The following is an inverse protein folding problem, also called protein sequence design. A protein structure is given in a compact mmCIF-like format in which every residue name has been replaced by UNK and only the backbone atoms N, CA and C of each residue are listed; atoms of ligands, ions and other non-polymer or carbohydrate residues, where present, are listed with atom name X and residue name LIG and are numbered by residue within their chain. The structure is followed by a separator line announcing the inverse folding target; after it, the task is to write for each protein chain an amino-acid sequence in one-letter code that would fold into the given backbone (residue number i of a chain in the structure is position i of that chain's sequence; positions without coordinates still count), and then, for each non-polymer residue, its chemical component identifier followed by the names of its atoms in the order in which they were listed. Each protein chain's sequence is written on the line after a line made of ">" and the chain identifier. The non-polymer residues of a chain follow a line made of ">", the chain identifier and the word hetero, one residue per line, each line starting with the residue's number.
data_IF_563459355258
#
_entry.id   IF_563459355258
#
_cell.length_a   1.000
_cell.length_b   1.000
_cell.length_c   1.000
_cell.angle_alpha   90.00
_cell.angle_beta   90.00
_cell.angle_gamma   90.00
#
_symmetry.space_group_name_H-M   'P 1'
#
loop_
_entity.id
_entity.type
_entity.pdbx_description
1 polymer ?
#
# COMPACT_ATOMS: atom_id res chain seq x y z
N UNK A 1 -3.12 4.56 7.10
CA UNK A 1 -4.33 3.74 6.41
C UNK A 1 -4.93 2.76 7.46
N UNK A 2 -6.12 2.36 7.18
CA UNK A 2 -6.71 0.87 7.46
C UNK A 2 -6.57 -0.42 6.32
N UNK A 3 -6.34 0.51 5.09
CA UNK A 3 -6.56 -0.73 4.39
C UNK A 3 -5.08 -0.97 3.35
N UNK A 4 -3.95 0.03 4.07
CA UNK A 4 -2.34 -0.45 3.45
C UNK A 4 -1.91 -1.17 4.22
N UNK A 5 -1.10 -2.36 4.06
CA UNK A 5 -0.20 -2.71 4.92
C UNK A 5 1.56 -3.05 4.35
N UNK A 6 2.20 -3.37 5.03
CA UNK A 6 3.35 -3.83 4.41
C UNK A 6 3.66 -5.23 4.65
N UNK A 7 3.70 -5.58 3.11
CA UNK A 7 4.11 -7.37 3.18
C UNK A 7 5.52 -7.69 2.66
N UNK A 8 5.55 -8.66 2.52
CA UNK A 8 7.05 -9.22 2.44
C UNK A 8 8.63 -8.53 2.98
N UNK A 9 8.32 -8.31 4.01
CA UNK A 9 9.45 -7.64 4.57
C UNK A 9 10.71 -8.53 4.44
N UNK A 10 11.94 -7.93 4.39
CA UNK A 10 13.24 -8.66 3.71
C UNK A 10 14.04 -7.80 4.57
N UNK A 11 13.38 -6.17 5.43
CA UNK A 11 14.56 -5.77 5.94
C UNK A 11 14.33 -4.75 5.34
N UNK A 12 15.39 -4.22 4.18
CA UNK A 12 15.42 -3.23 3.12
C UNK A 12 14.36 -3.20 2.03
N UNK A 13 14.12 -4.69 1.84
CA UNK A 13 13.35 -4.81 0.66
C UNK A 13 11.50 -5.02 1.23
N UNK A 14 10.72 -4.30 1.03
CA UNK A 14 9.38 -4.72 1.54
C UNK A 14 8.49 -3.78 0.29
N UNK A 15 7.23 -4.66 0.68
CA UNK A 15 6.13 -4.19 -0.80
C UNK A 15 4.87 -3.67 0.25
N UNK A 16 4.84 -2.47 -0.43
CA UNK A 16 3.55 -1.63 0.21
C UNK A 16 2.29 -2.38 -0.77
N UNK A 17 1.57 -2.76 0.08
CA UNK A 17 -0.30 -3.43 0.21
C UNK A 17 -1.44 -3.22 0.11
N UNK A 18 -2.19 -2.63 -0.94
CA UNK A 18 -3.15 -1.93 -1.08
C UNK A 18 -4.82 -2.86 -1.08
N UNK A 19 -5.66 -3.19 0.13
CA UNK A 19 -6.13 -4.17 0.10
C UNK A 19 -7.65 -3.31 -0.04
N UNK A 20 -8.80 -4.09 -0.41
CA UNK A 20 -10.16 -4.09 0.06
C UNK A 20 -10.56 -4.02 1.14
N UNK A 21 -11.44 -3.58 2.05
CA UNK A 21 -11.46 -3.15 3.39
C UNK A 21 -12.34 -4.82 3.50
N UNK A 22 -13.24 -4.77 2.95
CA UNK A 22 -14.84 -5.64 2.60
C UNK A 22 -14.37 -6.93 2.57
N UNK A 23 -13.53 -7.50 2.04
CA UNK A 23 -13.00 -8.69 1.76
C UNK A 23 -11.54 -8.98 1.51
N UNK A 24 -10.71 -8.08 1.89
CA UNK A 24 -9.25 -8.23 2.25
C UNK A 24 -8.74 -8.46 0.68
N UNK A 25 -9.21 -8.40 -0.37
CA UNK A 25 -8.70 -9.10 -1.52
C UNK A 25 -7.59 -7.80 -1.92
N UNK A 26 -6.90 -8.16 -3.03
CA UNK A 26 -5.38 -7.46 -3.23
C UNK A 26 -5.75 -6.21 -4.35
N UNK A 27 -5.76 -5.04 -3.77
CA UNK A 27 -6.36 -4.04 -4.97
C UNK A 27 -4.91 -3.79 -5.56
N UNK A 28 -4.05 -3.58 -4.91
CA UNK A 28 -3.02 -2.61 -5.93
C UNK A 28 -1.06 -3.43 -4.72
N UNK A 29 -0.19 -3.35 -5.12
CA UNK A 29 1.01 -3.58 -4.46
C UNK A 29 2.22 -3.41 -5.62
N UNK A 30 3.48 -2.17 -4.61
CA UNK A 30 4.45 -2.26 -4.98
C UNK A 30 5.77 -1.97 -4.20
N UNK A 31 6.66 -2.30 -4.85
CA UNK A 31 8.17 -2.62 -4.22
C UNK A 31 8.58 -1.29 -3.58
N UNK A 32 8.98 -1.19 -2.75
CA UNK A 32 10.08 0.09 -2.08
C UNK A 32 11.46 0.46 -2.91
N UNK A 33 11.83 -0.37 -3.72
CA UNK A 33 12.78 -0.34 -4.30
C UNK A 33 12.79 -0.10 -6.21
N UNK A 34 10.81 -0.09 -6.61
CA UNK A 34 10.54 0.11 -7.90
C UNK A 34 10.74 1.08 -8.10
N UNK A 35 11.41 2.04 -9.46
CA UNK A 35 11.49 3.41 -10.14
C UNK A 35 10.45 3.73 -10.26
N UNK A 36 9.93 5.05 -9.25
CA UNK A 36 8.41 5.94 -9.49
C UNK A 36 7.40 4.99 -8.31
N UNK A 37 7.97 4.23 -7.79
CA UNK A 37 7.06 3.81 -6.69
C UNK A 37 6.26 4.81 -5.63
N UNK A 38 7.39 5.74 -5.18
CA UNK A 38 7.26 6.67 -4.26
C UNK A 38 5.96 7.84 -5.02
N UNK A 39 5.75 7.75 -5.94
CA UNK A 39 4.93 8.80 -6.57
C UNK A 39 3.17 8.30 -6.91
N UNK A 40 3.45 6.80 -7.65
CA UNK A 40 2.26 5.89 -7.52
C UNK A 40 1.93 5.67 -6.23
N UNK A 41 2.58 5.66 -5.25
CA UNK A 41 2.44 5.51 -3.97
C UNK A 41 1.26 6.25 -3.25
N UNK A 42 1.58 7.46 -3.15
CA UNK A 42 1.70 8.71 -2.87
C UNK A 42 0.01 8.99 -3.54
N UNK A 43 -0.24 8.51 -5.02
CA UNK A 43 -1.05 8.60 -5.91
C UNK A 43 -2.01 7.72 -5.31
N UNK A 44 -2.01 6.65 -5.25
CA UNK A 44 -2.56 5.24 -4.94
C UNK A 44 -3.50 5.12 -3.29
N UNK A 45 -2.71 5.48 -2.46
CA UNK A 45 -2.66 6.25 -0.74
C UNK A 45 -3.97 7.32 -0.92
N UNK A 46 -3.77 8.06 -1.70
CA UNK A 46 -4.53 9.35 -2.17
C UNK A 46 -6.36 9.26 -1.96
N UNK A 47 -6.15 7.58 -2.99
CA UNK A 47 -7.55 7.88 -3.79
C UNK A 47 -8.02 6.39 -3.20
N UNK A 48 -7.51 5.47 -2.99
CA UNK A 48 -8.08 4.43 -2.38
C UNK A 48 -8.00 4.25 -0.38
N UNK A 49 -6.47 4.85 -0.15
CA UNK A 49 -6.28 5.08 1.44
C UNK A 49 -8.12 5.37 2.21
N UNK A 50 -8.35 4.47 2.88
CA UNK A 50 -8.85 4.28 4.18
C UNK A 50 -8.31 5.37 5.18
N UNK A 51 -8.87 6.59 5.42
CA UNK A 51 -7.96 7.43 6.80
C UNK A 51 -8.83 6.27 8.10
N UNK A 52 -7.22 6.80 9.00
CA UNK A 52 -7.64 6.38 10.21
C UNK A 52 -8.62 7.13 10.81
N UNK A 53 -10.16 7.35 11.46
CA UNK A 53 -10.83 8.27 11.77
C UNK A 53 -10.22 8.41 13.33
N UNK A 54 -9.57 9.65 13.65
CA UNK A 54 -9.35 9.03 15.20
C UNK A 54 -10.35 9.20 16.10
#
# INVERSE_FOLDING_TARGET
>A
YQNVAIEDDQGTHFRLVVRHQDDGSMIWSVWNFEPGGEDMMNRYIRDYGVRKTK
#
